data_IF_295915365261
#
_entry.id   IF_295915365261
#
_cell.length_a   1.000
_cell.length_b   1.000
_cell.length_c   1.000
_cell.angle_alpha   90.00
_cell.angle_beta   90.00
_cell.angle_gamma   90.00
#
_symmetry.space_group_name_H-M   'P 1'
#
loop_
_entity.id
_entity.type
_entity.pdbx_description
1 polymer ?
#
# COMPACT_ATOMS: atom_id res chain seq x y z
N UNK A 1 -24.48 12.88 1.09
CA UNK A 1 -23.75 11.86 1.79
C UNK A 1 -23.20 10.51 1.24
N UNK A 2 -23.78 9.96 0.80
CA UNK A 2 -23.71 8.71 0.33
C UNK A 2 -22.81 8.33 -1.24
N UNK A 3 -22.86 9.69 -1.94
CA UNK A 3 -22.01 9.57 -3.28
C UNK A 3 -20.89 9.30 -2.97
N UNK A 4 -19.87 10.00 -1.71
CA UNK A 4 -18.53 10.40 -1.90
C UNK A 4 -17.55 9.12 -1.63
N UNK A 5 -18.89 7.90 -0.58
CA UNK A 5 -17.89 7.28 -0.30
C UNK A 5 -18.43 5.53 -0.66
N UNK A 6 -19.17 5.55 -1.88
CA UNK A 6 -19.10 4.98 -3.19
C UNK A 6 -17.98 4.24 -3.52
N UNK A 7 -17.72 2.90 -3.15
CA UNK A 7 -16.40 2.25 -4.13
C UNK A 7 -17.18 1.76 -5.56
N UNK A 8 -16.13 1.77 -6.23
CA UNK A 8 -16.58 0.63 -7.23
C UNK A 8 -17.36 -0.63 -7.85
N UNK A 9 -17.49 -0.69 -5.88
CA UNK A 9 -18.26 -2.02 -6.33
C UNK A 9 -19.51 -2.24 -5.09
N UNK A 10 -19.93 -1.00 -5.45
CA UNK A 10 -21.20 -0.73 -5.33
C UNK A 10 -21.77 -0.17 -3.48
N UNK A 11 -20.92 -0.67 -2.62
CA UNK A 11 -21.15 -0.51 -1.21
C UNK A 11 -20.08 0.63 -0.77
N UNK A 12 -20.45 1.68 0.74
CA UNK A 12 -19.83 2.32 0.69
C UNK A 12 -18.51 1.94 1.70
N UNK A 13 -17.46 2.19 1.55
CA UNK A 13 -15.92 2.25 2.13
C UNK A 13 -15.10 3.49 2.46
N UNK A 14 -14.52 3.11 3.22
CA UNK A 14 -13.16 3.81 3.43
C UNK A 14 -12.15 3.53 3.20
N UNK A 15 -10.87 4.51 2.91
CA UNK A 15 -9.80 4.24 2.40
C UNK A 15 -8.94 4.80 3.73
N UNK A 16 -7.97 3.89 3.69
CA UNK A 16 -6.92 3.96 4.41
C UNK A 16 -5.42 3.72 4.28
N UNK A 17 -4.54 4.75 4.41
CA UNK A 17 -3.65 4.77 3.47
C UNK A 17 -2.48 4.28 4.81
N UNK A 18 -1.40 3.59 4.94
CA UNK A 18 -0.73 3.06 5.40
C UNK A 18 0.77 2.89 5.17
N UNK A 19 1.77 3.33 5.96
CA UNK A 19 3.41 2.71 6.06
C UNK A 19 3.43 1.73 6.75
N UNK A 20 4.30 0.85 6.05
CA UNK A 20 4.26 -0.41 7.05
C UNK A 20 5.76 -0.92 6.72
N UNK A 21 6.66 -1.54 7.92
CA UNK A 21 8.02 -2.02 7.72
C UNK A 21 7.82 -3.44 7.93
N UNK A 22 8.91 -4.07 7.09
CA UNK A 22 9.63 -4.86 6.90
C UNK A 22 9.28 -5.82 7.93
N UNK A 23 9.45 -5.24 8.69
CA UNK A 23 8.64 -6.33 10.64
C UNK A 23 7.51 -6.45 10.58
N UNK A 24 6.68 -6.07 9.76
CA UNK A 24 4.87 -6.22 9.51
C UNK A 24 4.57 -5.11 10.68
N UNK A 25 5.10 -3.66 11.18
CA UNK A 25 4.77 -2.76 11.88
C UNK A 25 4.27 -1.98 10.90
N UNK A 26 2.82 -0.84 10.92
CA UNK A 26 2.70 0.03 10.73
C UNK A 26 3.61 1.33 11.33
N UNK A 27 4.11 2.42 10.45
CA UNK A 27 5.09 3.03 10.89
C UNK A 27 4.26 4.41 10.50
N UNK A 28 3.10 4.75 9.69
CA UNK A 28 2.35 6.12 9.28
C UNK A 28 0.80 5.26 9.17
N UNK A 29 -0.33 5.72 9.78
CA UNK A 29 -1.84 5.26 9.10
C UNK A 29 -2.68 6.57 9.29
N UNK A 30 -2.89 6.96 8.25
CA UNK A 30 -4.25 7.77 7.74
C UNK A 30 -5.28 6.99 7.26
N UNK A 31 -6.87 7.21 7.70
CA UNK A 31 -7.68 6.22 8.26
C UNK A 31 -8.75 7.63 7.67
N UNK A 32 -9.94 7.35 7.24
CA UNK A 32 -11.12 8.36 6.69
C UNK A 32 -11.21 8.63 6.01
N UNK A 33 -10.62 8.51 4.90
CA UNK A 33 -10.79 8.87 3.64
C UNK A 33 -12.03 8.83 2.68
N UNK A 34 -12.41 9.17 2.29
CA UNK A 34 -13.65 8.06 0.90
C UNK A 34 -13.02 7.54 0.12
N UNK A 35 -14.34 6.82 0.50
CA UNK A 35 -13.75 5.55 -0.71
C UNK A 35 -13.74 5.77 -2.11
N UNK A 36 -14.16 7.14 -3.06
CA UNK A 36 -13.80 7.36 -4.24
C UNK A 36 -12.82 8.39 -4.05
N UNK A 37 -11.94 9.04 -3.04
CA UNK A 37 -10.92 9.41 -2.87
C UNK A 37 -9.88 8.45 -3.98
N UNK A 38 -9.21 9.69 -5.05
CA UNK A 38 -8.10 8.81 -5.65
C UNK A 38 -6.79 9.01 -4.35
N UNK A 39 -6.03 8.02 -4.71
CA UNK A 39 -4.72 7.55 -4.11
C UNK A 39 -3.96 8.66 -3.96
N UNK A 40 -3.45 9.29 -5.47
CA UNK A 40 -2.69 10.33 -5.64
C UNK A 40 -2.98 11.66 -4.39
N UNK A 41 -4.07 11.93 -4.01
CA UNK A 41 -4.67 12.73 -3.23
C UNK A 41 -4.26 12.79 -1.92
N UNK A 42 -5.01 11.12 -1.58
CA UNK A 42 -4.60 10.75 -0.11
C UNK A 42 -3.04 10.77 0.10
N UNK A 43 -2.57 10.13 -0.91
CA UNK A 43 -1.26 10.37 -0.58
C UNK A 43 -0.41 11.99 -0.23
N UNK A 44 -1.07 12.64 -1.18
CA UNK A 44 -0.78 13.91 -1.58
C UNK A 44 -0.73 14.76 0.39
N UNK A 45 -1.53 14.45 0.26
CA UNK A 45 -2.38 15.27 2.14
C UNK A 45 -1.59 14.71 3.38
N UNK A 46 -0.82 13.12 3.10
CA UNK A 46 -0.29 12.67 3.93
C UNK A 46 1.01 13.14 4.24
N UNK A 47 1.33 13.58 3.04
CA UNK A 47 2.64 14.50 2.82
C UNK A 47 2.41 15.65 3.23
N UNK A 48 1.67 16.64 3.29
CA UNK A 48 1.16 17.82 3.39
C UNK A 48 0.97 18.69 4.93
N UNK A 49 0.62 17.32 5.72
CA UNK A 49 0.35 17.38 6.82
C UNK A 49 0.60 17.81 8.50
N UNK A 50 0.59 18.39 9.19
CA UNK A 50 1.36 18.68 10.31
C UNK A 50 1.95 17.59 11.19
N UNK A 51 1.45 16.43 11.21
CA UNK A 51 1.71 14.98 11.16
C UNK A 51 1.64 14.36 10.14
N UNK A 52 3.12 14.59 9.79
CA UNK A 52 3.55 14.66 8.32
C UNK A 52 3.72 12.70 8.08
N UNK A 53 3.14 12.19 6.82
CA UNK A 53 4.32 10.85 6.88
C UNK A 53 5.51 11.26 6.62
N UNK A 54 6.39 11.30 7.84
CA UNK A 54 8.36 11.30 7.77
C UNK A 54 8.63 10.54 6.70
N UNK A 55 9.45 11.04 5.56
CA UNK A 55 10.13 9.64 5.66
C UNK A 55 11.63 10.72 5.30
N UNK A 56 12.32 9.21 6.81
CA UNK A 56 13.42 9.50 7.00
C UNK A 56 15.03 10.09 6.19
N UNK A 57 15.95 11.21 6.42
CA UNK A 57 16.84 11.28 5.19
C UNK A 57 17.42 9.96 4.75
N UNK A 58 17.91 9.92 3.44
CA UNK A 58 18.42 9.20 2.47
C UNK A 58 17.39 7.50 2.35
N UNK A 59 16.10 7.38 2.74
CA UNK A 59 14.95 6.84 2.87
C UNK A 59 14.27 7.19 2.32
N UNK A 60 13.42 6.24 1.34
CA UNK A 60 12.26 6.46 0.29
C UNK A 60 11.47 5.16 0.72
N UNK A 61 9.88 5.78 0.01
CA UNK A 61 8.92 4.38 0.50
C UNK A 61 8.63 3.64 -1.01
N UNK A 62 8.45 2.01 -1.09
CA UNK A 62 7.52 1.88 -2.08
C UNK A 62 6.28 2.00 -2.28
N UNK A 63 5.83 2.59 -3.49
CA UNK A 63 4.27 2.49 -3.42
C UNK A 63 3.76 1.78 -4.42
N UNK A 64 2.26 1.89 -4.53
CA UNK A 64 1.44 1.51 -5.51
C UNK A 64 1.67 2.59 -6.42
N UNK A 65 1.22 1.87 -7.80
CA UNK A 65 1.51 2.68 -8.72
C UNK A 65 0.20 3.50 -9.20
N UNK A 66 -0.67 3.21 -8.39
CA UNK A 66 -2.05 4.35 -7.99
C UNK A 66 -1.65 5.38 -7.69
N UNK A 67 -0.36 5.48 -7.04
CA UNK A 67 -0.09 7.12 -6.35
C UNK A 67 0.93 8.08 -7.00
N UNK A 68 1.33 7.50 -8.03
CA UNK A 68 2.72 8.03 -9.02
C UNK A 68 3.60 8.46 -8.56
N UNK A 69 4.85 8.90 -9.25
CA UNK A 69 6.28 8.60 -9.09
C UNK A 69 6.38 10.07 -8.02
N UNK A 70 6.55 10.00 -6.74
CA UNK A 70 6.99 11.61 -6.18
C UNK A 70 8.31 11.52 -5.13
N UNK A 71 8.39 12.57 -5.28
CA UNK A 71 9.46 12.51 -3.78
C UNK A 71 9.55 11.99 -2.99
N UNK A 72 10.73 11.11 -2.78
CA UNK A 72 10.49 10.37 -1.75
C UNK A 72 9.61 8.79 -1.96
N UNK A 73 9.10 8.95 -2.98
CA UNK A 73 7.97 7.74 -2.78
C UNK A 73 8.58 6.85 -4.56
N UNK A 74 9.00 5.99 -4.27
CA UNK A 74 9.26 4.44 -5.92
C UNK A 74 8.00 4.25 -6.03
N UNK A 75 7.33 4.40 -7.38
CA UNK A 75 6.14 3.98 -7.97
C UNK A 75 6.61 2.15 -9.23
N UNK A 76 5.95 1.32 -9.13
CA UNK A 76 6.39 0.35 -10.45
C UNK A 76 6.47 0.84 -11.94
N UNK A 77 7.17 0.86 -12.90
CA UNK A 77 6.75 0.85 -14.05
C UNK A 77 5.64 0.82 -14.54
N UNK A 78 4.96 1.93 -14.87
CA UNK A 78 3.01 1.51 -15.79
C UNK A 78 3.40 0.75 -17.00
N UNK A 79 2.93 0.05 -17.73
CA UNK A 79 2.35 -0.66 -18.62
C UNK A 79 3.81 -1.44 -18.67
N UNK A 80 4.59 -1.93 -18.01
CA UNK A 80 5.29 -2.81 -17.95
C UNK A 80 5.31 -3.92 -17.16
N UNK A 81 5.21 -5.35 -17.93
CA UNK A 81 4.74 -6.56 -17.11
C UNK A 81 5.44 -7.07 -15.75
N UNK A 82 4.72 -7.62 -15.22
CA UNK A 82 5.37 -8.35 -13.81
C UNK A 82 4.38 -9.45 -13.59
N UNK A 83 5.21 -11.14 -13.47
CA UNK A 83 4.28 -11.57 -13.60
C UNK A 83 4.06 -13.12 -12.98
N UNK A 84 2.92 -13.73 -12.36
CA UNK A 84 3.43 -14.39 -11.74
C UNK A 84 2.67 -15.58 -11.52
N UNK A 85 1.34 -15.70 -12.73
CA UNK A 85 1.17 -17.17 -13.90
C UNK A 85 1.08 -17.54 -15.00
N UNK A 86 0.74 -16.09 -15.67
CA UNK A 86 -0.25 -16.36 -16.97
C UNK A 86 1.20 -16.34 -18.26
N UNK A 87 2.20 -16.41 -18.51
CA UNK A 87 3.18 -16.47 -19.28
C UNK A 87 4.47 -17.65 -18.17
N UNK A 88 4.69 -18.38 -17.67
CA UNK A 88 5.24 -19.19 -16.73
C UNK A 88 5.73 -19.97 -17.07
N UNK A 89 7.09 -19.87 -17.74
CA UNK A 89 8.36 -20.13 -18.33
C UNK A 89 9.22 -19.46 -18.52
N UNK A 90 9.05 -17.79 -19.27
CA UNK A 90 10.33 -16.75 -19.78
C UNK A 90 10.58 -16.19 -18.38
N UNK A 91 11.81 -16.10 -17.78
CA UNK A 91 12.46 -15.13 -17.03
C UNK A 91 11.94 -13.71 -17.19
N UNK A 92 12.35 -12.94 -16.45
CA UNK A 92 12.27 -11.22 -16.20
C UNK A 92 13.17 -11.23 -18.19
N UNK A 93 12.68 -10.44 -18.73
CA UNK A 93 13.37 -10.02 -20.23
C UNK A 93 14.37 -8.46 -20.39
N UNK A 94 13.61 -8.00 -19.51
CA UNK A 94 14.34 -6.33 -19.02
C UNK A 94 14.49 -6.09 -17.58
N UNK A 95 15.22 -5.18 -17.02
CA UNK A 95 15.61 -4.74 -16.04
C UNK A 95 14.39 -3.86 -15.32
N UNK A 96 13.52 -3.52 -16.04
CA UNK A 96 11.99 -2.62 -15.58
C UNK A 96 11.17 -4.07 -15.26
N UNK A 97 10.79 -5.00 -15.86
CA UNK A 97 10.11 -6.15 -15.70
C UNK A 97 10.98 -6.93 -14.26
N UNK A 98 12.34 -7.19 -14.13
CA UNK A 98 12.88 -7.50 -12.96
C UNK A 98 12.54 -6.87 -11.44
N UNK A 99 12.97 -5.55 -11.82
CA UNK A 99 12.61 -4.24 -10.73
C UNK A 99 11.06 -4.46 -10.56
N UNK A 100 10.08 -4.31 -11.63
CA UNK A 100 8.37 -4.78 -11.09
C UNK A 100 8.10 -5.95 -10.24
N UNK A 101 9.01 -7.04 -10.83
CA UNK A 101 8.57 -8.14 -10.16
C UNK A 101 9.01 -8.18 -8.89
N UNK A 102 10.64 -7.84 -8.20
CA UNK A 102 10.48 -7.58 -7.29
C UNK A 102 10.50 -6.51 -6.42
N UNK A 103 9.63 -5.50 -6.45
CA UNK A 103 8.70 -4.75 -6.06
C UNK A 103 7.28 -5.22 -5.69
N UNK A 104 7.01 -6.23 -6.54
CA UNK A 104 5.54 -6.16 -6.29
C UNK A 104 5.45 -7.53 -5.38
N UNK A 105 6.58 -8.19 -5.02
CA UNK A 105 7.28 -9.21 -4.09
C UNK A 105 7.08 -9.27 -2.70
N UNK A 106 7.81 -7.42 -2.58
CA UNK A 106 7.68 -6.60 -1.58
C UNK A 106 6.51 -6.11 -1.16
N UNK A 107 5.81 -5.66 -2.21
CA UNK A 107 4.05 -4.71 -2.05
C UNK A 107 3.04 -6.16 -1.09
N UNK A 108 3.51 -7.44 -1.09
CA UNK A 108 2.91 -8.29 -0.60
C UNK A 108 3.16 -8.50 0.99
N UNK A 109 3.84 -7.38 1.20
CA UNK A 109 3.89 -7.05 2.71
C UNK A 109 2.63 -6.57 3.30
N UNK A 110 2.11 -5.72 2.63
CA UNK A 110 1.12 -4.36 2.96
C UNK A 110 -0.13 -5.71 3.38
N UNK A 111 -0.24 -6.64 2.37
CA UNK A 111 -1.50 -7.30 2.00
C UNK A 111 -1.07 -8.17 3.10
N UNK A 112 -0.34 -8.85 3.75
CA UNK A 112 0.18 -9.89 4.91
C UNK A 112 -0.31 -8.93 5.76
N UNK A 113 0.14 -7.34 6.51
CA UNK A 113 -0.28 -7.10 7.59
C UNK A 113 -1.79 -6.83 7.42
N UNK A 114 -2.26 -6.18 6.56
CA UNK A 114 -3.99 -6.38 6.87
C UNK A 114 -4.35 -7.83 6.38
N UNK A 115 -4.08 -8.32 6.30
CA UNK A 115 -4.77 -9.67 6.48
C UNK A 115 -4.30 -10.12 8.17
N UNK A 116 -3.45 -9.76 8.30
CA UNK A 116 -3.47 -10.13 10.04
C UNK A 116 -4.27 -9.43 10.96
N UNK A 117 -4.01 -8.22 10.33
CA UNK A 117 -4.84 -6.89 11.11
C UNK A 117 -6.89 -7.60 11.12
N UNK A 118 -7.24 -8.04 10.05
CA UNK A 118 -8.33 -8.33 9.85
C UNK A 118 -8.71 -9.54 10.69
N UNK A 119 -7.77 -10.41 10.68
CA UNK A 119 -7.64 -11.65 11.63
C UNK A 119 -7.67 -11.84 12.85
N UNK A 120 -6.89 -10.91 13.94
CA UNK A 120 -6.85 -10.50 14.51
C UNK A 120 -8.17 -9.62 15.48
N UNK A 121 -8.29 -8.79 14.30
CA UNK A 121 -9.30 -7.97 14.43
C UNK A 121 -10.96 -7.74 13.84
N UNK A 122 -11.51 -9.04 13.83
CA UNK A 122 -12.35 -9.73 13.30
C UNK A 122 -13.85 -8.02 13.13
N UNK A 123 -13.72 -7.02 13.99
CA UNK A 123 -14.53 -6.17 13.88
C UNK A 123 -14.26 -5.09 12.46
N UNK A 124 -13.09 -5.41 11.94
CA UNK A 124 -12.59 -4.67 10.28
C UNK A 124 -13.26 -5.52 9.35
N UNK A 125 -13.89 -7.05 9.76
CA UNK A 125 -14.72 -7.62 8.15
C UNK A 125 -15.83 -7.58 8.76
N UNK A 126 -16.67 -7.01 9.25
CA UNK A 126 -17.83 -6.74 9.87
C UNK A 126 -18.75 -5.49 9.42
N UNK A 127 -20.06 -5.87 9.09
CA UNK A 127 -20.81 -4.74 8.55
C UNK A 127 -20.45 -3.60 9.91
N UNK A 128 -20.10 -2.44 9.38
CA UNK A 128 -19.95 -1.18 11.18
C UNK A 128 -21.56 -0.95 11.31
N UNK A 129 -21.30 -1.34 12.58
CA UNK A 129 -22.39 -0.19 13.04
C UNK A 129 -22.41 0.98 13.23
N UNK A 130 -21.53 1.25 13.81
CA UNK A 130 -21.18 2.76 14.61
C UNK A 130 -20.90 3.80 13.20
N UNK A 131 -20.90 5.13 13.84
CA UNK A 131 -21.01 5.91 12.89
C UNK A 131 -19.77 6.48 11.80
N UNK A 132 -19.28 6.92 11.34
CA UNK A 132 -18.42 7.10 10.09
C UNK A 132 -17.01 7.39 11.15
N UNK A 133 -16.98 8.60 12.33
CA UNK A 133 -15.76 8.61 13.07
C UNK A 133 -15.41 7.79 13.87
N UNK A 134 -16.19 6.82 14.67
CA UNK A 134 -16.02 5.80 15.81
C UNK A 134 -15.23 4.67 14.65
N UNK A 135 -15.48 4.08 12.93
CA UNK A 135 -15.35 3.65 12.55
C UNK A 135 -13.82 3.74 11.92
N UNK A 136 -13.59 5.62 12.09
CA UNK A 136 -11.91 5.98 11.56
C UNK A 136 -11.44 5.22 12.91
N UNK A 137 -11.85 6.04 14.26
CA UNK A 137 -11.01 5.52 15.12
C UNK A 137 -10.70 3.94 15.47
N UNK A 138 -11.52 3.30 15.25
CA UNK A 138 -11.61 1.86 15.68
C UNK A 138 -10.30 1.41 14.33
N UNK A 139 -10.32 1.72 13.29
CA UNK A 139 -9.12 1.65 12.28
C UNK A 139 -7.86 2.09 12.72
N UNK A 140 -7.67 2.70 14.13
CA UNK A 140 -6.27 3.64 13.84
C UNK A 140 -6.40 2.65 15.62
N UNK A 141 -7.18 2.08 16.49
CA UNK A 141 -6.96 1.32 17.69
C UNK A 141 -6.23 0.04 17.34
N UNK A 142 -6.85 -0.66 16.19
CA UNK A 142 -6.60 -1.74 15.67
C UNK A 142 -5.17 -2.12 15.55
N UNK A 143 -4.66 -0.71 14.42
CA UNK A 143 -3.11 -0.30 14.21
C UNK A 143 -2.14 -0.53 14.95
N UNK A 144 -2.63 0.26 16.50
CA UNK A 144 -1.90 0.71 17.46
C UNK A 144 -1.64 -1.04 18.40
N UNK A 145 -2.96 -1.42 17.99
CA UNK A 145 -3.10 -2.73 19.06
C UNK A 145 -2.10 -3.80 18.46
N UNK A 146 -1.94 -3.59 17.08
CA UNK A 146 -1.27 -4.75 16.13
C UNK A 146 0.35 -4.36 16.88
N UNK A 147 0.88 -3.42 16.41
CA UNK A 147 1.73 -2.61 16.64
C UNK A 147 2.61 -3.11 17.85
N UNK A 148 1.64 -2.87 19.08
CA UNK A 148 2.28 -3.43 20.64
C UNK A 148 2.42 -4.80 20.29
N UNK A 149 1.37 -5.62 20.37
CA UNK A 149 1.22 -6.96 20.13
C UNK A 149 2.58 -7.51 19.57
N UNK A 150 2.75 -7.15 18.51
CA UNK A 150 4.13 -7.51 17.70
C UNK A 150 5.48 -6.96 18.54
N UNK A 151 5.44 -6.03 19.27
CA UNK A 151 6.24 -5.48 20.58
C UNK A 151 6.46 -6.50 21.24
N UNK A 152 5.65 -7.27 22.01
CA UNK A 152 5.33 -7.94 23.27
C UNK A 152 5.11 -9.00 23.07
N UNK A 153 4.71 -9.43 22.14
CA UNK A 153 4.89 -10.99 21.39
C UNK A 153 5.31 -11.15 19.94
N UNK A 154 6.25 -11.05 19.35
CA UNK A 154 6.56 -11.39 18.51
C UNK A 154 6.54 -12.92 17.71
N UNK A 155 6.24 -13.83 18.64
CA UNK A 155 5.94 -15.11 18.74
C UNK A 155 4.47 -15.64 18.42
N UNK A 156 3.49 -14.64 18.16
CA UNK A 156 2.39 -15.05 18.05
C UNK A 156 1.41 -15.82 16.97
N UNK A 157 1.11 -16.95 16.53
CA UNK A 157 0.80 -17.33 15.30
C UNK A 157 0.21 -16.79 14.61
N UNK A 158 -0.42 -15.82 14.58
CA UNK A 158 -1.40 -15.05 13.51
C UNK A 158 0.11 -14.22 12.92
N UNK A 159 1.60 -13.95 13.46
CA UNK A 159 2.05 -13.05 12.91
C UNK A 159 3.51 -13.70 12.19
N UNK A 160 3.61 -15.35 12.75
CA UNK A 160 4.58 -16.40 12.12
C UNK A 160 3.75 -17.22 10.74
N UNK A 161 2.68 -16.29 10.26
CA UNK A 161 2.41 -16.51 8.62
C UNK A 161 2.12 -17.91 8.26
N UNK A 162 1.17 -18.43 8.91
CA UNK A 162 0.02 -19.28 7.87
C UNK A 162 -0.94 -18.36 6.96
N UNK A 163 -0.22 -17.40 6.23
CA UNK A 163 -0.96 -16.12 5.10
C UNK A 163 -0.47 -17.05 4.12
N UNK A 164 -1.37 -17.91 3.23
CA UNK A 164 -1.31 -17.86 2.16
C UNK A 164 -1.64 -17.19 1.39
N UNK A 165 -1.48 -16.03 0.69
CA UNK A 165 -2.04 -14.85 0.04
C UNK A 165 -2.83 -15.46 -1.28
N UNK A 166 -4.12 -14.86 -1.14
CA UNK A 166 -5.02 -15.81 -2.18
C UNK A 166 -4.65 -14.68 -3.36
N UNK A 167 -4.05 -15.57 -4.37
CA UNK A 167 -3.74 -15.44 -6.13
C UNK A 167 -3.95 -13.86 -6.45
N UNK A 168 -5.75 -13.75 -6.30
CA UNK A 168 -6.54 -13.20 -6.46
C UNK A 168 -6.09 -11.52 -6.67
N UNK A 169 -5.89 -10.90 -5.99
CA UNK A 169 -5.57 -9.52 -5.42
C UNK A 169 -4.39 -8.65 -6.81
N UNK A 170 -3.59 -9.37 -7.57
CA UNK A 170 -2.70 -9.03 -8.73
C UNK A 170 -3.19 -8.27 -9.56
N UNK A 171 -4.36 -7.86 -9.79
CA UNK A 171 -4.93 -7.41 -10.85
C UNK A 171 -5.74 -5.97 -10.44
N UNK A 172 -5.16 -4.79 -10.38
CA UNK A 172 -5.78 -3.55 -10.50
C UNK A 172 -5.05 -2.73 -11.47
N UNK A 173 -5.48 -3.26 -12.70
CA UNK A 173 -4.40 -2.06 -14.14
C UNK A 173 -5.14 -0.59 -14.13
N UNK A 174 -4.06 0.01 -13.40
CA UNK A 174 -4.51 1.56 -13.31
C UNK A 174 -3.49 2.48 -14.32
N UNK A 175 -3.92 2.36 -15.64
CA UNK A 175 -3.86 2.87 -16.47
C UNK A 175 -4.64 4.50 -16.38
N UNK A 176 -3.43 5.49 -16.19
CA UNK A 176 -3.73 6.60 -16.43
C UNK A 176 -1.78 7.83 -16.59
N UNK A 177 -2.16 8.06 -17.49
CA UNK A 177 -1.10 9.19 -18.04
C UNK A 177 -1.01 10.01 -17.07
N UNK A 178 0.05 10.52 -17.22
CA UNK A 178 -0.06 11.95 -16.32
C UNK A 178 1.91 12.24 -16.20
N UNK A 179 1.34 13.93 -17.08
CA UNK A 179 2.91 14.54 -17.03
C UNK A 179 3.78 14.48 -16.02
N UNK A 180 5.00 14.12 -16.40
CA UNK A 180 5.51 14.04 -15.41
C UNK A 180 6.51 15.71 -14.68
N UNK A 181 6.20 15.98 -12.96
CA UNK A 181 7.16 17.13 -12.94
C UNK A 181 8.31 16.89 -12.62
N UNK A 182 9.13 18.13 -12.41
CA UNK A 182 10.46 18.47 -12.55
C UNK A 182 11.16 17.09 -11.20
N UNK A 183 10.45 17.86 -9.58
CA UNK A 183 10.73 16.71 -9.26
C UNK A 183 10.77 14.87 -8.75
N UNK A 184 9.64 14.64 -10.05
CA UNK A 184 9.25 13.40 -10.45
C UNK A 184 10.60 12.74 -11.25
N UNK A 185 11.29 13.44 -12.01
CA UNK A 185 12.31 13.34 -13.34
C UNK A 185 13.40 12.57 -12.25
N UNK A 186 13.93 13.29 -11.09
CA UNK A 186 14.83 12.58 -10.12
C UNK A 186 14.99 10.93 -9.56
N UNK A 187 13.49 11.39 -9.10
CA UNK A 187 13.07 9.81 -8.37
C UNK A 187 12.82 8.94 -9.64
N UNK A 188 12.54 9.15 -10.94
CA UNK A 188 12.11 8.28 -12.18
C UNK A 188 13.44 8.08 -12.56
N UNK A 189 14.99 8.91 -12.61
CA UNK A 189 16.14 8.34 -12.82
C UNK A 189 16.80 7.57 -11.77
N UNK A 190 16.02 7.47 -10.38
CA UNK A 190 17.06 6.94 -9.51
C UNK A 190 15.97 5.23 -9.35
N UNK A 191 14.90 5.14 -10.21
CA UNK A 191 14.19 4.27 -10.10
C UNK A 191 14.79 3.61 -11.17
N UNK A 192 15.37 3.87 -12.47
CA UNK A 192 16.02 3.85 -13.33
C UNK A 192 17.38 3.10 -12.92
N UNK A 193 18.15 3.92 -12.43
CA UNK A 193 19.45 3.41 -11.56
C UNK A 193 18.78 2.13 -11.54
N UNK A 194 18.52 2.04 -10.21
CA UNK A 194 18.01 0.90 -9.73
C UNK A 194 17.53 -0.53 -10.00
N UNK A 195 17.21 -0.65 -11.03
CA UNK A 195 16.31 -1.46 -12.01
C UNK A 195 17.73 -1.83 -12.67
N UNK A 196 18.09 -1.07 -13.56
CA UNK A 196 19.62 -1.29 -14.22
C UNK A 196 20.74 -1.96 -13.23
N UNK A 197 20.87 -1.36 -12.23
CA UNK A 197 21.40 -2.79 -11.08
C UNK A 197 21.11 -3.94 -9.82
N UNK A 198 20.17 -4.23 -10.59
CA UNK A 198 19.42 -5.20 -10.06
C UNK A 198 19.10 -6.39 -10.77
#
# INVERSE_FOLDING_TARGET
MQGIFRSRKGGTTQNVLAAITFDLKFSHVLAGWEGSAHDFHILSDALSRPRELRIPEGKYYLADAGYGIRNRCITLYRGVRYYLKEFGAEGSENAKELFNLRHSSLRITVERVFGILKKQFRVLDAEPFWNFQTQVDIVLACCIIHNHIMGVDPSDLLNQGLYEASESDLIIPTLMEREEKEGEREWSAKRDKIAQTM
#
